data_IF_768159697439
#
_entry.id   IF_768159697439
#
_cell.length_a   1.000
_cell.length_b   1.000
_cell.length_c   1.000
_cell.angle_alpha   90.00
_cell.angle_beta   90.00
_cell.angle_gamma   90.00
#
_symmetry.space_group_name_H-M   'P 1'
#
loop_
_entity.id
_entity.type
_entity.pdbx_description
1 polymer ?
#
# COMPACT_ATOMS: atom_id res chain seq x y z
N UNK A 1 32.63 -48.92 45.85
CA UNK A 1 33.12 -47.47 44.90
C UNK A 1 33.82 -47.55 43.72
N UNK A 2 32.84 -47.71 42.60
CA UNK A 2 33.20 -47.87 41.30
C UNK A 2 33.35 -46.47 40.40
N UNK A 3 34.10 -45.59 40.29
CA UNK A 3 34.33 -44.97 39.90
C UNK A 3 34.11 -44.43 38.51
N UNK A 4 32.73 -44.00 37.91
CA UNK A 4 32.35 -43.93 36.66
C UNK A 4 33.23 -43.11 35.53
N UNK A 5 34.17 -43.71 34.70
CA UNK A 5 34.80 -43.46 33.85
C UNK A 5 34.26 -42.13 33.20
N UNK A 6 34.24 -41.01 32.96
CA UNK A 6 34.26 -40.22 31.83
C UNK A 6 34.83 -40.33 30.52
N UNK A 7 33.68 -41.07 30.11
CA UNK A 7 33.28 -41.62 28.52
C UNK A 7 33.24 -40.43 27.89
N UNK A 8 34.32 -40.03 27.27
CA UNK A 8 34.36 -38.91 26.55
C UNK A 8 32.83 -38.84 25.67
N UNK A 9 32.38 -37.70 26.10
CA UNK A 9 31.00 -36.58 25.45
C UNK A 9 31.73 -36.23 23.85
N UNK A 10 31.92 -36.96 23.10
CA UNK A 10 32.12 -37.09 21.82
C UNK A 10 31.90 -35.48 21.09
N UNK A 11 33.49 -35.23 20.78
CA UNK A 11 33.04 -33.95 19.85
C UNK A 11 31.67 -34.05 19.10
N UNK A 12 31.02 -35.21 18.80
CA UNK A 12 30.32 -35.34 17.87
C UNK A 12 28.97 -35.06 18.20
N UNK A 13 29.00 -35.57 19.81
CA UNK A 13 27.53 -35.33 20.42
C UNK A 13 27.53 -33.64 20.82
N UNK A 14 28.67 -32.95 21.40
CA UNK A 14 28.86 -31.74 21.14
C UNK A 14 28.31 -30.71 20.15
N UNK A 15 28.76 -31.55 18.69
CA UNK A 15 28.02 -30.53 17.67
C UNK A 15 27.06 -31.26 17.50
N UNK A 16 26.32 -32.27 17.44
CA UNK A 16 25.12 -32.34 17.27
C UNK A 16 24.25 -31.07 18.12
N UNK A 17 24.54 -31.18 19.50
CA UNK A 17 24.03 -30.46 20.24
C UNK A 17 24.20 -29.07 19.96
N UNK A 18 25.43 -28.55 19.14
CA UNK A 18 24.90 -27.46 18.15
C UNK A 18 24.28 -26.91 17.51
N UNK A 19 24.23 -28.08 16.84
CA UNK A 19 23.42 -28.35 15.45
C UNK A 19 21.75 -28.22 15.84
N UNK A 20 21.41 -28.86 17.16
CA UNK A 20 20.18 -28.54 17.59
C UNK A 20 19.81 -27.47 18.25
N UNK A 21 20.60 -27.09 18.83
CA UNK A 21 20.33 -25.61 19.40
C UNK A 21 20.47 -24.33 18.18
N UNK A 22 21.05 -24.16 17.43
CA UNK A 22 21.10 -23.03 16.07
C UNK A 22 19.44 -23.63 15.32
N UNK A 23 19.35 -24.59 15.15
CA UNK A 23 17.69 -25.21 14.55
C UNK A 23 16.77 -24.95 15.32
N UNK A 24 17.03 -24.59 16.85
CA UNK A 24 15.75 -24.13 17.92
C UNK A 24 15.81 -22.32 17.45
N UNK A 25 16.88 -21.55 17.68
CA UNK A 25 17.66 -20.36 17.34
C UNK A 25 16.84 -20.00 16.48
N UNK A 26 16.86 -20.57 15.21
CA UNK A 26 16.50 -20.23 13.67
C UNK A 26 14.61 -19.86 13.83
N UNK A 27 14.48 -21.10 14.19
CA UNK A 27 13.11 -20.95 14.70
C UNK A 27 12.35 -20.34 15.51
N UNK A 28 12.89 -19.58 16.64
CA UNK A 28 12.33 -18.78 17.09
C UNK A 28 12.23 -17.78 16.56
N UNK A 29 13.57 -17.35 15.55
CA UNK A 29 13.45 -15.69 14.83
C UNK A 29 12.65 -15.89 13.45
N UNK A 30 12.84 -16.99 13.04
CA UNK A 30 11.46 -17.20 11.81
C UNK A 30 10.21 -16.93 12.60
N UNK A 31 9.39 -17.31 13.43
CA UNK A 31 8.01 -16.92 14.49
C UNK A 31 7.75 -15.66 15.32
N UNK A 32 9.76 -15.16 15.08
CA UNK A 32 9.10 -13.25 16.02
C UNK A 32 9.05 -12.40 14.36
N UNK A 33 9.83 -12.86 13.43
CA UNK A 33 9.63 -12.47 11.85
C UNK A 33 8.00 -12.41 11.52
N UNK A 34 8.07 -13.58 11.59
CA UNK A 34 6.24 -14.03 11.07
C UNK A 34 5.18 -13.31 11.54
N UNK A 35 5.37 -12.81 12.75
CA UNK A 35 4.47 -12.05 14.09
C UNK A 35 4.72 -10.60 13.79
N UNK A 36 5.66 -10.56 13.25
CA UNK A 36 6.04 -8.97 13.46
C UNK A 36 5.06 -8.18 11.67
N UNK A 37 5.30 -9.26 10.98
CA UNK A 37 5.06 -9.21 9.48
C UNK A 37 3.51 -8.68 9.84
N UNK A 38 3.10 -9.94 10.29
CA UNK A 38 1.04 -10.37 10.56
C UNK A 38 0.54 -9.25 11.43
N UNK A 39 1.60 -8.91 12.45
CA UNK A 39 0.91 -7.62 12.93
C UNK A 39 0.65 -5.99 12.52
N UNK A 40 2.08 -6.05 11.66
CA UNK A 40 2.26 -5.23 10.34
C UNK A 40 1.16 -5.17 9.35
N UNK A 41 0.98 -6.22 8.91
CA UNK A 41 -0.01 -6.50 7.72
C UNK A 41 -1.54 -6.20 7.92
N UNK A 42 -1.97 -6.41 9.53
CA UNK A 42 -3.07 -6.45 10.28
C UNK A 42 -3.17 -4.49 10.18
N UNK A 43 -2.77 -3.86 10.73
CA UNK A 43 -2.10 -2.42 10.11
C UNK A 43 -2.68 -1.51 9.23
N UNK A 44 -1.74 -2.38 8.65
CA UNK A 44 -1.55 -2.00 6.61
C UNK A 44 -2.94 -2.28 6.18
N UNK A 45 -3.57 -3.44 6.44
CA UNK A 45 -4.60 -3.94 6.14
C UNK A 45 -6.16 -2.50 6.20
N UNK A 46 -6.01 -2.04 7.70
CA UNK A 46 -6.77 -1.24 8.17
C UNK A 46 -6.91 -0.13 7.40
N UNK A 47 -5.60 0.63 7.51
CA UNK A 47 -5.29 1.63 6.78
C UNK A 47 -5.71 1.96 5.10
N UNK A 48 -5.51 0.16 4.57
CA UNK A 48 -6.01 0.16 3.16
C UNK A 48 -7.14 0.40 2.30
N UNK A 49 -8.05 -0.37 4.00
CA UNK A 49 -9.42 0.06 3.80
C UNK A 49 -10.00 1.20 4.09
N UNK A 50 -9.60 2.05 4.91
CA UNK A 50 -9.61 3.38 5.58
C UNK A 50 -8.99 4.08 3.91
N UNK A 51 -8.25 4.19 3.51
CA UNK A 51 -7.66 4.86 2.32
C UNK A 51 -8.54 5.16 0.93
N UNK A 52 -8.93 3.26 0.77
CA UNK A 52 -9.77 3.12 -0.34
C UNK A 52 -11.63 3.73 0.12
N UNK A 53 -11.76 3.51 1.15
CA UNK A 53 -13.45 4.39 1.63
C UNK A 53 -13.04 5.45 1.11
N UNK A 54 -11.66 6.74 1.97
CA UNK A 54 -11.71 7.59 1.70
C UNK A 54 -11.90 8.17 0.19
N UNK A 55 -11.33 7.27 -0.40
CA UNK A 55 -11.27 7.60 -2.19
C UNK A 55 -12.61 7.51 -2.71
N UNK A 56 -13.68 6.62 -2.58
CA UNK A 56 -14.44 6.21 -2.61
C UNK A 56 -15.75 7.75 -2.43
N UNK A 57 -15.72 7.94 -1.06
CA UNK A 57 -16.55 8.69 -0.79
C UNK A 57 -15.82 10.23 -1.64
N UNK A 58 -14.53 10.86 -1.62
CA UNK A 58 -14.39 11.71 -2.31
C UNK A 58 -14.68 11.64 -4.04
N UNK A 59 -14.57 10.19 -4.20
CA UNK A 59 -14.84 10.11 -5.77
C UNK A 59 -16.17 10.38 -5.89
N UNK A 60 -17.36 9.95 -4.57
CA UNK A 60 -18.79 9.62 -4.68
C UNK A 60 -19.42 11.54 -4.66
N UNK A 61 -18.34 12.43 -3.91
CA UNK A 61 -18.46 13.73 -3.80
C UNK A 61 -18.26 14.83 -4.71
N UNK A 62 -17.13 13.95 -5.92
CA UNK A 62 -16.92 15.22 -7.11
C UNK A 62 -18.05 14.39 -7.84
N UNK A 63 -18.75 13.04 -8.11
CA UNK A 63 -19.93 13.01 -8.43
C UNK A 63 -21.01 13.77 -8.35
N UNK A 64 -21.31 13.43 -7.22
CA UNK A 64 -22.72 14.83 -6.47
C UNK A 64 -22.06 15.75 -7.42
N UNK A 65 -21.09 16.52 -6.90
CA UNK A 65 -20.93 18.00 -7.08
C UNK A 65 -20.94 18.59 -8.76
N UNK A 66 -20.35 17.46 -9.45
CA UNK A 66 -21.07 17.64 -10.92
C UNK A 66 -22.50 17.57 -11.54
N UNK A 67 -23.41 16.65 -10.40
CA UNK A 67 -24.81 16.50 -11.17
C UNK A 67 -25.40 17.87 -10.60
N UNK A 68 -24.94 18.55 -9.30
CA UNK A 68 -25.44 19.83 -8.60
C UNK A 68 -25.13 20.74 -9.50
N UNK A 69 -23.73 20.72 -10.43
CA UNK A 69 -23.64 21.55 -11.31
C UNK A 69 -24.55 22.17 -12.43
N UNK A 70 -24.42 20.35 -12.73
CA UNK A 70 -25.88 19.96 -14.10
C UNK A 70 -27.14 20.55 -13.49
N UNK A 71 -27.52 20.35 -12.45
CA UNK A 71 -28.70 20.58 -12.20
C UNK A 71 -29.30 22.07 -12.07
N UNK A 72 -28.15 22.56 -11.34
CA UNK A 72 -28.46 24.62 -11.26
C UNK A 72 -27.42 25.25 -12.70
N UNK A 73 -27.07 24.95 -14.03
CA UNK A 73 -26.66 25.04 -15.25
C UNK A 73 -28.34 24.93 -15.94
N UNK A 74 -28.93 23.53 -15.71
CA UNK A 74 -29.98 23.17 -16.49
C UNK A 74 -31.04 24.23 -16.38
N UNK A 75 -31.17 25.00 -15.47
CA UNK A 75 -32.38 25.99 -15.17
C UNK A 75 -32.48 27.00 -16.03
N UNK A 76 -30.94 27.31 -16.83
CA UNK A 76 -31.09 28.43 -17.62
C UNK A 76 -31.31 27.98 -19.02
N UNK A 77 -30.15 26.57 -19.53
CA UNK A 77 -29.89 26.42 -21.05
C UNK A 77 -30.64 25.01 -21.62
N UNK A 78 -31.48 24.59 -20.45
CA UNK A 78 -31.71 23.19 -20.51
C UNK A 78 -30.81 22.08 -20.29
N UNK A 79 -31.33 20.80 -19.83
CA UNK A 79 -30.54 19.73 -19.53
C UNK A 79 -29.22 19.53 -20.34
N UNK A 80 -29.49 19.04 -21.75
CA UNK A 80 -28.51 18.83 -22.64
C UNK A 80 -27.44 19.49 -22.88
N UNK A 81 -27.88 20.82 -22.76
CA UNK A 81 -26.57 22.35 -23.42
C UNK A 81 -25.64 22.03 -21.64
N UNK A 82 -26.21 22.19 -20.91
CA UNK A 82 -25.80 21.73 -19.59
C UNK A 82 -24.61 20.72 -18.91
N UNK A 83 -25.18 19.40 -19.47
CA UNK A 83 -24.28 18.28 -19.32
C UNK A 83 -23.17 18.83 -20.63
N UNK A 84 -23.53 19.03 -21.76
CA UNK A 84 -21.95 19.39 -22.46
C UNK A 84 -21.58 20.44 -21.62
N UNK A 85 -21.96 21.76 -21.39
CA UNK A 85 -20.94 22.70 -21.08
C UNK A 85 -20.35 22.25 -19.85
N UNK A 86 -20.87 21.36 -18.66
CA UNK A 86 -20.04 20.79 -17.79
C UNK A 86 -19.35 20.00 -18.30
N UNK A 87 -19.16 19.40 -18.74
CA UNK A 87 -18.03 17.92 -19.30
C UNK A 87 -17.25 18.41 -20.18
N UNK A 88 -17.29 19.62 -21.17
CA UNK A 88 -16.21 20.44 -21.78
C UNK A 88 -15.24 21.25 -21.08
N UNK A 89 -15.87 21.79 -19.77
CA UNK A 89 -15.17 22.78 -18.77
C UNK A 89 -14.30 21.89 -18.04
N UNK A 90 -14.72 20.84 -17.52
CA UNK A 90 -14.04 19.70 -16.49
C UNK A 90 -13.02 18.94 -16.90
N UNK A 91 -13.05 18.54 -18.31
CA UNK A 91 -12.44 18.03 -19.13
C UNK A 91 -10.98 19.01 -19.54
N UNK A 92 -11.81 20.02 -19.81
CA UNK A 92 -10.66 21.26 -20.12
C UNK A 92 -9.45 21.28 -19.45
N UNK A 93 -10.26 21.98 -18.07
CA UNK A 93 -9.59 21.73 -16.71
C UNK A 93 -8.31 20.63 -16.38
N UNK A 94 -9.33 19.00 -16.61
CA UNK A 94 -8.52 18.17 -16.31
C UNK A 94 -7.37 18.07 -17.39
N UNK A 95 -7.14 18.48 -18.73
CA UNK A 95 -6.45 18.56 -19.82
C UNK A 95 -5.27 19.35 -19.37
N UNK A 96 -5.65 20.49 -19.19
CA UNK A 96 -4.07 21.48 -18.66
C UNK A 96 -3.87 20.77 -17.66
N UNK A 97 -4.49 20.44 -16.41
CA UNK A 97 -3.25 19.53 -15.38
C UNK A 97 -2.58 18.55 -15.91
N UNK A 98 -2.73 17.58 -16.46
CA UNK A 98 -2.33 16.63 -16.99
C UNK A 98 -1.68 16.90 -18.17
N UNK A 99 -1.51 18.26 -18.52
CA UNK A 99 -0.60 18.60 -19.45
C UNK A 99 0.73 19.10 -19.09
N UNK A 100 0.64 19.46 -17.82
CA UNK A 100 1.32 20.42 -16.69
C UNK A 100 1.77 19.54 -15.82
N UNK A 101 1.50 18.66 -15.26
CA UNK A 101 1.89 17.24 -15.14
C UNK A 101 2.73 16.10 -16.06
N UNK A 102 2.44 16.17 -16.99
CA UNK A 102 3.54 15.43 -18.12
C UNK A 102 4.43 16.22 -18.27
N UNK A 103 4.40 17.71 -18.31
CA UNK A 103 5.49 18.48 -18.41
C UNK A 103 6.73 18.36 -17.65
N UNK A 104 6.02 18.05 -16.10
CA UNK A 104 6.86 18.11 -15.12
C UNK A 104 7.36 16.49 -15.00
N UNK A 105 6.74 15.36 -15.09
CA UNK A 105 7.19 13.85 -15.08
C UNK A 105 8.90 14.03 -16.33
N UNK A 106 8.36 14.46 -17.62
CA UNK A 106 9.42 14.87 -18.65
C UNK A 106 10.85 15.17 -18.08
N UNK A 107 10.44 16.44 -17.10
CA UNK A 107 11.97 16.88 -16.57
C UNK A 107 12.50 16.00 -15.71
N UNK A 108 11.83 15.12 -14.69
CA UNK A 108 12.53 14.77 -14.25
C UNK A 108 12.82 13.13 -14.87
N UNK A 109 12.83 12.38 -15.95
CA UNK A 109 12.92 11.66 -16.84
C UNK A 109 14.25 12.14 -17.70
N UNK A 110 13.78 13.41 -18.27
CA UNK A 110 14.87 14.04 -19.04
C UNK A 110 16.04 14.17 -18.14
N UNK A 111 16.38 14.96 -17.00
CA UNK A 111 17.76 14.48 -16.54
C UNK A 111 18.21 13.19 -16.12
N UNK A 112 19.60 12.80 -17.39
CA UNK A 112 20.16 11.69 -16.85
C UNK A 112 21.00 12.40 -15.71
N UNK A 113 21.58 11.23 -15.23
CA UNK A 113 22.53 11.42 -14.36
C UNK A 113 24.06 11.58 -15.14
#
# INVERSE_FOLDING_TARGET
MSERQPEDEGIGDLLTRLVEDSKGYAHAELGYYRTLVRSKLRDARAMLWMGAAAIGLVQAALVALIVGLVLTVAQYVGPGWATLIVVVTISAVAGIMARLAWVQVKRIIGEKP
#
